data_IF_512307945051
#
_entry.id   IF_512307945051
#
_cell.length_a   1.000
_cell.length_b   1.000
_cell.length_c   1.000
_cell.angle_alpha   90.00
_cell.angle_beta   90.00
_cell.angle_gamma   90.00
#
_symmetry.space_group_name_H-M   'P 1'
#
loop_
_entity.id
_entity.type
_entity.pdbx_description
1 polymer ?
#
# COMPACT_ATOMS: atom_id res chain seq x y z
N UNK A 1 -29.19 80.56 -27.49
CA UNK A 1 -27.84 80.67 -26.79
C UNK A 1 -27.45 80.05 -26.32
N UNK A 2 -25.71 80.53 -25.67
CA UNK A 2 -24.83 79.68 -26.24
C UNK A 2 -24.68 79.05 -24.65
N UNK A 3 -24.10 77.53 -24.30
CA UNK A 3 -23.75 77.01 -23.02
C UNK A 3 -22.41 77.81 -22.73
N UNK A 4 -22.63 78.04 -21.21
CA UNK A 4 -20.99 78.42 -20.91
C UNK A 4 -20.76 77.91 -19.55
N UNK A 5 -19.57 77.65 -18.80
CA UNK A 5 -19.69 77.20 -17.91
C UNK A 5 -19.72 78.23 -17.10
N UNK A 6 -19.96 77.29 -15.52
CA UNK A 6 -20.95 77.97 -14.31
C UNK A 6 -19.71 79.28 -13.95
N UNK A 7 -20.30 80.20 -13.28
CA UNK A 7 -19.48 81.25 -12.72
C UNK A 7 -18.01 81.15 -12.01
N UNK A 8 -18.33 79.82 -10.74
CA UNK A 8 -17.68 78.99 -10.01
C UNK A 8 -16.65 77.83 -10.68
N UNK A 9 -16.34 77.64 -11.80
CA UNK A 9 -16.42 76.59 -12.82
C UNK A 9 -16.62 74.80 -12.17
N UNK A 10 -16.37 74.04 -12.49
CA UNK A 10 -16.84 72.86 -12.24
C UNK A 10 -15.62 72.36 -11.18
N UNK A 11 -16.38 70.92 -10.24
CA UNK A 11 -15.98 70.77 -8.86
C UNK A 11 -14.70 69.94 -9.59
N UNK A 12 -13.40 69.49 -8.78
CA UNK A 12 -11.93 68.61 -9.19
C UNK A 12 -12.52 67.92 -9.19
N UNK A 13 -12.17 67.10 -10.54
CA UNK A 13 -12.58 65.37 -11.10
C UNK A 13 -11.35 64.90 -10.66
N UNK A 14 -10.93 63.73 -9.42
CA UNK A 14 -9.97 62.80 -9.32
C UNK A 14 -9.78 61.81 -10.55
N UNK A 15 -8.76 62.26 -11.43
CA UNK A 15 -8.47 61.95 -12.47
C UNK A 15 -7.00 60.98 -11.82
N UNK A 16 -6.04 61.05 -10.80
CA UNK A 16 -5.36 59.95 -10.65
C UNK A 16 -5.33 58.41 -9.82
N UNK A 17 -4.88 57.48 -10.06
CA UNK A 17 -5.50 56.50 -9.47
C UNK A 17 -5.20 55.94 -7.99
N UNK A 18 -6.23 55.98 -7.38
CA UNK A 18 -6.45 55.80 -5.71
C UNK A 18 -6.20 54.22 -5.53
N UNK A 19 -5.30 53.83 -5.48
CA UNK A 19 -5.32 52.21 -4.97
C UNK A 19 -4.37 52.23 -4.10
N UNK A 20 -4.74 52.19 -2.72
CA UNK A 20 -4.28 52.36 -0.96
C UNK A 20 -3.69 50.54 -1.08
N UNK A 21 -2.42 50.43 -0.89
CA UNK A 21 -1.98 49.24 -0.76
C UNK A 21 -2.75 48.94 0.78
N UNK A 22 -3.41 47.85 0.66
CA UNK A 22 -3.90 47.72 1.89
C UNK A 22 -3.34 46.11 2.54
N UNK A 23 -3.02 45.71 3.54
CA UNK A 23 -2.81 44.47 4.10
C UNK A 23 -1.63 44.68 5.29
N UNK A 24 -1.06 43.66 5.85
CA UNK A 24 -0.21 42.99 6.73
C UNK A 24 1.54 43.56 5.80
N UNK A 25 2.30 44.05 6.77
CA UNK A 25 3.91 43.80 6.10
C UNK A 25 4.29 42.76 6.03
N UNK A 26 4.60 42.24 4.84
CA UNK A 26 5.42 40.32 4.23
C UNK A 26 5.77 39.88 5.45
N UNK A 27 6.50 39.83 6.26
CA UNK A 27 7.14 39.47 7.43
C UNK A 27 6.21 39.07 8.60
N UNK A 28 4.72 39.85 8.65
CA UNK A 28 3.92 39.16 9.11
C UNK A 28 3.77 38.22 8.81
N UNK A 29 3.69 38.00 7.53
CA UNK A 29 2.69 36.62 6.98
C UNK A 29 3.56 35.57 6.78
N UNK A 30 5.23 36.01 6.71
CA UNK A 30 6.14 34.45 6.06
C UNK A 30 6.29 34.35 8.03
N UNK A 31 6.25 34.93 9.21
CA UNK A 31 6.40 34.57 10.04
C UNK A 31 4.97 33.91 11.16
N UNK A 32 3.93 33.92 10.18
CA UNK A 32 2.60 33.50 11.07
C UNK A 32 2.74 32.34 10.04
N UNK A 33 2.84 32.32 9.10
CA UNK A 33 2.55 30.97 7.96
C UNK A 33 3.83 29.63 8.58
N UNK A 34 5.32 30.75 9.19
CA UNK A 34 5.81 29.68 9.48
C UNK A 34 5.28 28.62 11.03
N UNK A 35 5.11 30.02 11.96
CA UNK A 35 4.63 29.50 13.14
C UNK A 35 3.72 27.93 13.07
N UNK A 36 2.81 28.56 11.77
CA UNK A 36 1.36 27.33 11.60
C UNK A 36 2.12 26.10 11.56
N UNK A 37 3.03 26.17 10.10
CA UNK A 37 3.36 24.65 9.80
C UNK A 37 4.49 24.69 10.90
N UNK A 38 5.51 24.97 11.15
CA UNK A 38 5.84 24.83 12.90
C UNK A 38 5.37 23.79 13.83
N UNK A 39 4.11 24.33 14.20
CA UNK A 39 3.18 24.14 15.59
C UNK A 39 2.53 22.65 14.32
N UNK A 40 1.90 22.41 13.45
CA UNK A 40 1.35 21.37 12.46
C UNK A 40 2.07 20.15 12.37
N UNK A 41 3.96 20.52 12.41
CA UNK A 41 4.88 19.30 12.31
C UNK A 41 5.04 18.76 13.69
N UNK A 42 4.87 20.18 14.43
CA UNK A 42 5.02 19.26 15.73
C UNK A 42 4.31 18.46 16.40
N UNK A 43 2.52 18.91 15.98
CA UNK A 43 1.28 17.69 16.09
C UNK A 43 1.47 16.48 15.43
N UNK A 44 2.16 16.62 13.72
CA UNK A 44 2.13 15.34 13.11
C UNK A 44 3.10 14.67 13.58
N UNK A 45 4.14 14.94 14.42
CA UNK A 45 5.42 13.82 14.36
C UNK A 45 4.93 12.99 16.20
N UNK A 46 3.92 13.84 16.45
CA UNK A 46 3.78 12.87 17.71
C UNK A 46 2.87 11.86 17.19
N UNK A 47 1.53 12.05 16.36
CA UNK A 47 1.33 10.66 15.66
C UNK A 47 1.50 9.96 14.90
N UNK A 48 2.82 10.09 14.37
CA UNK A 48 3.50 9.62 13.73
C UNK A 48 4.32 8.30 14.36
N UNK A 49 4.52 8.77 15.86
CA UNK A 49 4.93 8.10 16.56
C UNK A 49 3.86 7.04 17.56
N UNK A 50 2.58 7.53 17.29
CA UNK A 50 2.13 6.76 18.03
C UNK A 50 1.41 5.41 16.82
N UNK A 51 1.49 6.13 15.47
CA UNK A 51 1.35 5.14 14.63
C UNK A 51 2.46 3.61 14.96
N UNK A 52 3.80 4.00 14.57
CA UNK A 52 4.82 3.59 15.01
C UNK A 52 4.92 2.55 16.07
N UNK A 53 3.75 2.91 17.56
CA UNK A 53 3.87 1.79 18.13
C UNK A 53 2.74 0.94 17.95
N UNK A 54 1.75 1.21 17.24
CA UNK A 54 0.39 0.60 17.32
C UNK A 54 1.52 -0.39 15.81
N UNK A 55 1.81 0.04 15.06
CA UNK A 55 2.47 -0.91 13.86
C UNK A 55 3.31 -2.01 14.19
N UNK A 56 3.87 -1.73 15.45
CA UNK A 56 5.00 -2.59 16.26
C UNK A 56 3.75 -3.55 16.86
N UNK A 57 2.66 -3.05 18.01
CA UNK A 57 2.14 -4.04 18.73
C UNK A 57 1.02 -4.97 17.43
N UNK A 58 1.22 -4.75 16.64
CA UNK A 58 -0.12 -5.08 15.34
C UNK A 58 1.31 -6.57 14.90
N UNK A 59 2.90 -6.19 14.57
CA UNK A 59 3.80 -6.87 14.10
C UNK A 59 4.28 -7.99 15.19
N UNK A 60 4.04 -7.46 16.51
CA UNK A 60 4.36 -8.96 17.58
C UNK A 60 3.05 -9.84 18.03
N UNK A 61 2.16 -9.10 17.83
CA UNK A 61 0.64 -10.02 17.50
C UNK A 61 1.09 -10.99 16.56
N UNK A 62 0.96 -10.49 15.47
CA UNK A 62 1.58 -11.61 14.10
C UNK A 62 2.81 -12.55 14.55
N UNK A 63 3.42 -11.87 14.86
CA UNK A 63 4.67 -12.67 15.23
C UNK A 63 4.79 -13.98 16.38
N UNK A 64 3.54 -13.56 17.09
CA UNK A 64 3.17 -14.55 18.24
C UNK A 64 2.19 -15.58 17.82
N UNK A 65 1.61 -15.37 16.66
CA UNK A 65 0.20 -16.23 16.08
C UNK A 65 0.86 -17.04 14.85
N UNK A 66 2.10 -16.47 13.58
CA UNK A 66 2.71 -16.68 12.62
C UNK A 66 3.15 -18.79 12.86
N UNK A 67 3.99 -18.71 14.08
CA UNK A 67 4.52 -20.46 14.36
C UNK A 67 2.84 -21.22 14.40
N UNK A 68 1.93 -20.72 14.54
CA UNK A 68 0.70 -22.00 15.14
C UNK A 68 0.45 -21.87 13.56
N UNK A 69 0.30 -20.74 12.94
CA UNK A 69 -0.54 -20.40 11.13
C UNK A 69 0.50 -21.40 10.28
N UNK A 70 1.89 -21.17 10.66
CA UNK A 70 2.59 -22.13 9.41
C UNK A 70 2.62 -23.40 10.26
N UNK A 71 2.45 -23.87 11.17
CA UNK A 71 2.44 -25.48 11.94
C UNK A 71 1.13 -25.87 11.07
N UNK A 72 0.06 -25.06 11.14
CA UNK A 72 -1.34 -25.44 10.94
C UNK A 72 -1.20 -25.82 8.96
N UNK A 73 -0.58 -24.79 8.57
CA UNK A 73 -0.45 -24.75 6.61
C UNK A 73 0.81 -26.26 6.75
N UNK A 74 1.84 -25.78 7.04
CA UNK A 74 2.77 -27.71 6.51
C UNK A 74 1.77 -28.79 7.34
N UNK A 75 1.03 -28.74 8.46
CA UNK A 75 0.32 -29.93 8.37
C UNK A 75 -1.00 -30.36 7.18
N UNK A 76 -1.24 -29.34 6.65
CA UNK A 76 -1.92 -29.58 4.81
C UNK A 76 -1.10 -29.74 4.63
N UNK A 77 -0.28 -28.94 4.50
CA UNK A 77 0.62 -28.78 2.90
C UNK A 77 1.01 -30.75 2.79
N UNK A 78 1.81 -31.12 4.02
CA UNK A 78 2.36 -32.68 4.11
C UNK A 78 1.06 -33.35 3.52
N UNK A 79 -0.37 -33.22 4.27
CA UNK A 79 -1.58 -34.31 3.98
C UNK A 79 -1.67 -34.36 2.56
N UNK A 80 -2.30 -33.15 1.88
CA UNK A 80 -2.04 -32.76 0.32
C UNK A 80 -0.53 -33.82 -0.38
N UNK A 81 0.44 -33.29 0.10
CA UNK A 81 1.54 -33.88 -0.76
C UNK A 81 1.44 -35.85 -0.65
N UNK A 82 1.32 -36.05 0.90
CA UNK A 82 1.57 -37.66 0.89
C UNK A 82 0.12 -38.39 0.23
N UNK A 83 -1.04 -37.85 -0.18
CA UNK A 83 -2.24 -38.10 -0.55
C UNK A 83 -1.79 -38.12 -2.15
N UNK A 84 -1.38 -36.98 -2.67
CA UNK A 84 -0.81 -37.14 -3.87
C UNK A 84 0.34 -38.19 -4.55
N UNK A 85 0.89 -38.40 -3.51
CA UNK A 85 2.36 -39.62 -3.69
C UNK A 85 1.10 -40.74 -3.76
N UNK A 86 0.61 -40.75 -2.94
CA UNK A 86 -0.30 -42.39 -2.55
C UNK A 86 -0.97 -42.58 -4.09
N UNK A 87 -1.56 -41.01 -4.21
CA UNK A 87 -2.24 -41.55 -6.12
C UNK A 87 -1.36 -41.49 -7.26
N UNK A 88 -0.62 -40.96 -7.24
CA UNK A 88 0.53 -41.18 -8.18
C UNK A 88 0.74 -42.81 -8.19
N UNK A 89 1.55 -43.09 -7.30
CA UNK A 89 1.16 -44.89 -6.75
C UNK A 89 0.55 -45.54 -7.28
N UNK A 90 -0.81 -45.22 -7.68
CA UNK A 90 -1.94 -46.10 -7.95
C UNK A 90 -2.26 -45.44 -9.40
N UNK A 91 -1.73 -44.59 -9.55
CA UNK A 91 -1.94 -44.27 -11.05
C UNK A 91 -0.53 -45.06 -12.10
N UNK A 92 0.36 -45.01 -11.57
CA UNK A 92 1.61 -45.26 -11.71
C UNK A 92 1.30 -47.02 -12.51
N UNK A 93 0.94 -47.76 -11.43
CA UNK A 93 0.48 -48.72 -12.10
C UNK A 93 -0.28 -49.22 -12.95
N UNK A 94 -1.44 -48.60 -12.84
CA UNK A 94 -2.10 -48.40 -14.35
C UNK A 94 -2.00 -48.24 -15.57
N UNK A 95 -0.59 -47.97 -15.70
CA UNK A 95 0.00 -47.15 -16.86
C UNK A 95 1.15 -48.28 -17.48
N UNK A 96 1.52 -47.80 -19.21
CA UNK A 96 2.01 -48.67 -20.21
C UNK A 96 3.73 -48.35 -19.00
N UNK A 97 4.35 -49.70 -19.92
CA UNK A 97 6.35 -49.36 -19.68
C UNK A 97 6.93 -47.97 -20.24
N UNK A 98 6.06 -47.71 -21.08
CA UNK A 98 7.16 -46.49 -21.96
C UNK A 98 6.65 -45.24 -20.87
N UNK A 99 5.33 -45.12 -20.44
CA UNK A 99 4.74 -44.34 -20.32
C UNK A 99 5.56 -44.34 -18.46
N UNK A 100 5.52 -45.60 -17.76
CA UNK A 100 6.68 -45.09 -16.45
C UNK A 100 7.62 -44.90 -16.46
N UNK A 101 8.33 -44.78 -17.49
CA UNK A 101 9.48 -44.70 -17.30
C UNK A 101 9.56 -42.94 -17.57
N UNK A 102 8.86 -42.48 -18.29
CA UNK A 102 9.08 -40.84 -18.55
C UNK A 102 8.15 -40.25 -16.99
N UNK A 103 7.14 -40.96 -16.31
CA UNK A 103 6.70 -40.62 -15.32
C UNK A 103 7.62 -40.42 -13.86
N UNK A 104 8.63 -41.60 -13.95
CA UNK A 104 9.96 -41.53 -12.64
C UNK A 104 10.38 -40.22 -12.87
N UNK A 105 10.62 -39.68 -14.08
CA UNK A 105 11.71 -38.78 -14.32
C UNK A 105 11.40 -37.69 -13.43
N UNK A 106 12.74 -37.39 -12.24
CA UNK A 106 12.64 -36.40 -11.63
C UNK A 106 12.97 -34.80 -11.95
N UNK A 107 12.01 -34.26 -11.84
CA UNK A 107 11.85 -32.64 -12.63
C UNK A 107 13.25 -31.60 -12.06
N UNK A 108 13.27 -32.08 -10.69
CA UNK A 108 14.59 -31.23 -11.01
C UNK A 108 16.05 -32.43 -9.90
N UNK A 109 16.46 -32.06 -10.68
CA UNK A 109 17.99 -32.82 -10.52
C UNK A 109 18.99 -32.44 -9.29
N UNK A 110 18.31 -31.21 -8.62
CA UNK A 110 19.68 -30.46 -7.13
C UNK A 110 18.32 -31.50 -6.14
N UNK A 111 18.92 -32.24 -6.07
CA UNK A 111 18.90 -32.97 -4.61
C UNK A 111 18.90 -32.39 -3.03
N UNK A 112 20.31 -31.85 -2.69
CA UNK A 112 20.45 -30.79 -1.71
C UNK A 112 18.71 -29.92 -0.99
N UNK A 113 17.64 -29.66 -1.83
CA UNK A 113 16.79 -29.22 -1.36
C UNK A 113 15.66 -29.78 -1.42
N UNK A 114 14.41 -30.13 -0.32
CA UNK A 114 13.39 -30.52 -0.65
C UNK A 114 12.55 -29.13 -1.25
N UNK A 115 11.53 -30.17 -1.91
CA UNK A 115 10.12 -28.82 -2.80
C UNK A 115 8.86 -29.38 -2.78
N UNK A 116 8.18 -28.68 -2.04
CA UNK A 116 6.99 -28.73 -1.83
C UNK A 116 6.33 -28.42 -3.09
N UNK A 117 4.78 -29.09 -4.01
CA UNK A 117 4.37 -28.84 -4.86
C UNK A 117 3.60 -27.58 -4.53
N UNK A 118 3.93 -26.91 -5.73
CA UNK A 118 3.15 -25.61 -5.78
C UNK A 118 1.76 -25.54 -5.87
N UNK A 119 1.50 -26.85 -6.75
CA UNK A 119 0.09 -27.10 -7.68
C UNK A 119 -0.64 -28.31 -6.87
N UNK A 120 -1.90 -28.67 -6.65
CA UNK A 120 -2.16 -29.84 -6.20
C UNK A 120 -3.35 -30.13 -7.50
N UNK A 121 -3.56 -31.28 -7.73
CA UNK A 121 -4.53 -32.13 -8.54
C UNK A 121 -5.65 -32.13 -7.67
N UNK A 122 -6.65 -31.20 -8.86
CA UNK A 122 -7.85 -30.86 -7.94
C UNK A 122 -8.91 -29.53 -8.61
N UNK A 123 -10.12 -29.86 -8.70
CA UNK A 123 -11.28 -28.87 -8.82
C UNK A 123 -10.53 -27.77 -7.88
N UNK A 124 -10.58 -26.46 -9.01
CA UNK A 124 -10.26 -25.39 -8.33
C UNK A 124 -10.96 -25.11 -7.37
N UNK A 125 -10.34 -24.23 -5.99
CA UNK A 125 -10.93 -23.77 -4.53
C UNK A 125 -12.41 -23.55 -4.94
N UNK A 126 -12.62 -22.57 -6.03
CA UNK A 126 -13.50 -21.81 -6.12
C UNK A 126 -14.46 -22.22 -6.70
N UNK A 127 -14.62 -23.46 -7.15
CA UNK A 127 -15.46 -24.71 -7.86
C UNK A 127 -15.81 -25.48 -7.04
N UNK A 128 -15.14 -25.28 -5.51
CA UNK A 128 -15.88 -26.71 -4.20
C UNK A 128 -17.12 -25.68 -3.48
#
# INVERSE_FOLDING_TARGET
MQDLPPIGGYEPVQWKRNLPSRGFRPTIYFWGITGLISFGFYRYYQGVNEQREISREKQWARFYLEPLLLAEEDRNIARRFYSEKARQDLVRESMSSENKAKFDEEIYNDKSKFRFPKYTAGPDPSER
#
